data_IF_227523010718
#
_entry.id   IF_227523010718
#
_cell.length_a   1.000
_cell.length_b   1.000
_cell.length_c   1.000
_cell.angle_alpha   90.00
_cell.angle_beta   90.00
_cell.angle_gamma   90.00
#
_symmetry.space_group_name_H-M   'P 1'
#
loop_
_entity.id
_entity.type
_entity.pdbx_description
1 polymer ?
#
# COMPACT_ATOMS: atom_id res chain seq x y z
N UNK A 1 19.36 26.21 -1.43
CA UNK A 1 18.17 25.48 -0.89
C UNK A 1 17.42 24.44 -1.36
N UNK A 2 17.81 23.61 -1.01
CA UNK A 2 17.54 22.18 -1.96
C UNK A 2 16.02 21.88 -2.14
N UNK A 3 14.91 21.80 -3.19
CA UNK A 3 13.79 21.64 -3.38
C UNK A 3 13.74 20.27 -3.87
N UNK A 4 14.74 19.86 -3.75
CA UNK A 4 14.08 18.06 -3.87
C UNK A 4 13.12 17.03 -3.33
N UNK A 5 12.26 17.90 -2.02
CA UNK A 5 11.23 16.98 -1.33
C UNK A 5 11.96 16.50 -0.28
N UNK A 6 11.07 15.89 0.34
CA UNK A 6 11.38 14.54 1.10
C UNK A 6 11.89 13.43 0.32
N UNK A 7 12.39 12.09 0.69
CA UNK A 7 12.81 11.12 -0.04
C UNK A 7 11.17 10.32 -0.25
N UNK A 8 10.77 10.27 -1.25
CA UNK A 8 9.32 10.17 -1.65
C UNK A 8 9.43 7.87 -1.91
N UNK A 9 11.10 7.81 -2.50
CA UNK A 9 11.27 6.67 -2.66
C UNK A 9 10.89 5.49 -1.75
N UNK A 10 10.11 4.60 -1.65
CA UNK A 10 9.58 3.94 -0.52
C UNK A 10 10.74 2.74 0.02
N UNK A 11 11.30 2.31 -1.42
CA UNK A 11 12.98 1.61 -1.08
C UNK A 11 13.84 1.95 -0.52
N UNK A 12 14.05 3.42 -0.55
CA UNK A 12 14.73 3.91 -0.09
C UNK A 12 14.84 4.76 1.57
N UNK A 13 12.91 4.70 2.16
CA UNK A 13 12.78 4.95 3.46
C UNK A 13 13.61 4.68 4.59
N UNK A 14 14.10 3.90 4.23
CA UNK A 14 14.36 2.53 5.97
C UNK A 14 13.76 2.79 6.58
N UNK A 15 12.48 1.90 5.68
CA UNK A 15 11.51 1.47 7.04
C UNK A 15 11.55 -0.19 6.94
N UNK A 16 12.31 -0.44 8.06
CA UNK A 16 12.36 -1.88 8.37
C UNK A 16 11.27 -2.91 7.94
N UNK A 17 10.02 -2.71 7.87
CA UNK A 17 8.97 -3.45 7.46
C UNK A 17 8.76 -3.34 5.84
N UNK A 18 8.54 -2.03 5.48
CA UNK A 18 9.00 -1.92 3.98
C UNK A 18 9.90 -2.80 3.18
N UNK A 19 11.24 -2.67 4.32
CA UNK A 19 12.46 -2.89 3.24
C UNK A 19 12.02 -4.82 3.63
N UNK A 20 11.60 -5.25 4.68
CA UNK A 20 11.67 -6.79 5.22
C UNK A 20 10.47 -7.20 3.93
N UNK A 21 9.70 -6.36 4.13
CA UNK A 21 8.33 -6.89 2.99
C UNK A 21 8.93 -7.09 1.23
N UNK A 22 9.51 -5.93 1.12
CA UNK A 22 10.10 -5.77 -0.69
C UNK A 22 11.16 -7.22 -0.33
N UNK A 23 11.98 -7.52 0.29
CA UNK A 23 13.44 -8.74 0.29
C UNK A 23 12.51 -10.09 0.43
N UNK A 24 11.30 -10.04 1.13
CA UNK A 24 10.43 -11.51 1.22
C UNK A 24 9.35 -11.36 -0.10
N UNK A 25 9.55 -10.65 -0.82
CA UNK A 25 8.64 -10.62 -1.99
C UNK A 25 7.28 -10.20 -2.12
N UNK A 26 6.88 -10.17 -0.67
CA UNK A 26 5.49 -9.76 -0.21
C UNK A 26 4.72 -8.45 -0.51
N UNK A 27 5.54 -7.48 -1.32
CA UNK A 27 5.02 -6.26 -1.67
C UNK A 27 6.12 -5.89 -2.66
N UNK A 28 5.87 -5.19 -3.89
CA UNK A 28 6.31 -4.30 -4.96
C UNK A 28 5.68 -3.16 -4.86
N UNK A 29 6.47 -1.83 -6.04
CA UNK A 29 6.32 -0.20 -5.87
C UNK A 29 5.89 -0.08 -7.18
N UNK A 30 5.42 1.34 -7.51
CA UNK A 30 5.48 1.33 -8.91
C UNK A 30 6.46 1.84 -9.21
N UNK A 31 6.55 1.74 -10.71
CA UNK A 31 8.27 2.19 -11.27
C UNK A 31 8.73 3.18 -10.40
N UNK A 32 8.37 4.49 -9.82
CA UNK A 32 8.58 5.98 -9.55
C UNK A 32 8.74 5.04 -7.79
N UNK A 33 8.46 4.03 -7.49
CA UNK A 33 8.48 4.18 -6.21
C UNK A 33 8.07 4.73 -5.09
N UNK A 34 6.57 5.41 -5.53
CA UNK A 34 5.90 6.24 -4.87
C UNK A 34 4.55 5.75 -3.78
N UNK A 35 4.43 4.57 -4.34
CA UNK A 35 3.48 3.61 -3.60
C UNK A 35 3.69 1.78 -4.00
N UNK A 36 3.21 1.20 -3.29
CA UNK A 36 2.87 -0.27 -3.36
C UNK A 36 2.03 -0.49 -4.78
N UNK A 37 1.85 -1.23 -5.26
CA UNK A 37 1.21 -1.61 -6.43
C UNK A 37 0.13 -2.47 -5.63
N UNK A 38 -1.32 -1.86 -5.97
CA UNK A 38 -2.41 -2.73 -4.82
C UNK A 38 -3.21 -2.87 -5.43
N UNK A 39 -4.15 -4.05 -5.31
CA UNK A 39 -6.00 -4.50 -6.24
C UNK A 39 -6.71 -4.29 -5.14
N UNK A 40 -7.72 -2.96 -5.20
CA UNK A 40 -8.75 -2.72 -4.31
C UNK A 40 -8.02 -2.78 -2.70
N UNK A 41 -6.77 -2.15 -2.78
CA UNK A 41 -5.93 -1.87 -1.19
C UNK A 41 -5.22 -3.04 -0.66
N UNK A 42 -5.45 -4.47 -1.35
CA UNK A 42 -4.55 -5.70 -1.59
C UNK A 42 -3.00 -5.12 -1.75
N UNK A 43 -2.08 -5.75 -1.24
CA UNK A 43 -0.74 -5.49 -1.57
C UNK A 43 -0.42 -6.84 -2.68
N UNK A 44 0.39 -6.41 -3.58
CA UNK A 44 0.56 -7.45 -4.42
C UNK A 44 1.95 -8.01 -4.32
N UNK A 45 2.64 -9.32 -4.44
CA UNK A 45 3.41 -9.94 -3.82
C UNK A 45 3.94 -9.56 -5.56
N UNK A 46 5.14 -9.93 -5.41
CA UNK A 46 6.22 -9.75 -6.47
C UNK A 46 6.39 -10.07 -7.88
N UNK A 47 5.27 -11.31 -7.89
CA UNK A 47 4.37 -12.13 -8.69
C UNK A 47 2.96 -11.71 -9.79
N UNK A 48 2.90 -10.63 -9.01
CA UNK A 48 1.48 -9.73 -9.03
C UNK A 48 0.33 -10.57 -8.62
N UNK A 49 0.09 -11.16 -7.36
CA UNK A 49 -0.95 -11.73 -7.08
C UNK A 49 -1.03 -11.22 -5.81
N UNK A 50 -2.07 -11.34 -5.17
CA UNK A 50 -2.85 -10.30 -4.12
C UNK A 50 -2.76 -10.98 -2.63
N UNK A 51 -1.63 -10.33 -1.90
CA UNK A 51 -1.69 -11.08 -0.80
C UNK A 51 -2.93 -11.36 0.68
N UNK A 52 -2.20 -11.71 1.60
CA UNK A 52 -2.85 -11.62 2.91
C UNK A 52 -3.21 -9.83 3.46
N UNK A 53 -1.72 -8.53 3.07
CA UNK A 53 -1.72 -8.03 3.14
C UNK A 53 -2.84 -6.66 2.94
N UNK A 54 -3.16 -5.71 3.61
CA UNK A 54 -3.87 -4.56 3.36
C UNK A 54 -3.42 -3.14 3.46
N UNK A 55 -3.92 -2.30 3.21
CA UNK A 55 -2.79 -0.95 3.25
C UNK A 55 -3.92 0.18 2.68
N UNK A 56 -3.86 1.50 2.55
CA UNK A 56 -4.57 2.66 2.68
C UNK A 56 -3.82 3.58 3.08
N UNK A 57 -4.60 5.03 2.03
CA UNK A 57 -3.27 6.17 2.06
C UNK A 57 -2.68 6.00 1.05
N UNK A 58 -1.30 7.18 1.66
CA UNK A 58 -0.18 7.34 0.81
C UNK A 58 0.27 6.24 0.15
N UNK A 59 0.28 5.03 0.89
CA UNK A 59 0.98 3.85 0.42
C UNK A 59 0.24 3.05 -1.03
N UNK A 60 -1.19 3.26 -0.98
CA UNK A 60 -1.59 3.11 -2.48
C UNK A 60 -1.69 4.10 -3.52
N UNK A 61 -0.30 4.85 -3.16
CA UNK A 61 -0.22 5.92 -4.44
C UNK A 61 0.16 4.90 -6.21
N UNK A 62 0.54 3.76 -6.06
CA UNK A 62 0.79 2.70 -7.11
C UNK A 62 -0.12 2.48 -7.67
N UNK A 63 -1.39 2.67 -7.02
CA UNK A 63 -2.78 2.39 -7.14
C UNK A 63 -3.44 3.27 -7.83
N UNK A 64 -3.61 4.52 -6.70
CA UNK A 64 -4.82 5.34 -6.89
C UNK A 64 -4.08 6.94 -7.38
N UNK A 65 -2.95 7.25 -7.55
CA UNK A 65 -1.62 8.71 -7.91
C UNK A 65 -2.13 9.16 -6.90
N UNK A 66 -2.85 10.27 -6.72
CA UNK A 66 -3.39 10.89 -5.47
C UNK A 66 -4.03 10.89 -4.79
N UNK A 67 -3.60 10.01 -3.62
CA UNK A 67 -4.34 9.50 -2.61
C UNK A 67 -3.53 9.76 -1.44
N UNK A 68 -4.21 11.22 -0.28
CA UNK A 68 -3.13 11.70 0.85
C UNK A 68 -4.30 12.33 1.44
N UNK A 69 -5.65 12.74 0.95
CA UNK A 69 -6.55 13.87 1.46
C UNK A 69 -7.19 12.73 2.65
N UNK A 70 -7.62 13.70 4.09
CA UNK A 70 -8.01 12.51 4.96
C UNK A 70 -9.29 12.48 4.64
N UNK A 71 -10.26 12.94 4.17
CA UNK A 71 -11.74 12.88 3.89
C UNK A 71 -11.65 11.31 2.68
N UNK A 72 -10.41 11.30 2.38
CA UNK A 72 -10.48 10.24 0.91
C UNK A 72 -9.75 8.98 2.06
N UNK A 73 -8.72 9.24 2.83
CA UNK A 73 -8.39 8.22 3.83
C UNK A 73 -9.37 7.33 4.56
N UNK A 74 -10.51 8.06 5.35
CA UNK A 74 -11.65 7.78 5.77
C UNK A 74 -12.56 6.72 4.98
N UNK A 75 -13.06 7.28 3.76
CA UNK A 75 -13.72 6.03 2.97
C UNK A 75 -13.02 5.04 2.60
N UNK A 76 -11.69 5.03 2.29
CA UNK A 76 -10.26 4.09 2.17
C UNK A 76 -10.66 3.09 3.44
N UNK A 77 -10.70 3.52 4.78
CA UNK A 77 -10.74 2.92 5.81
C UNK A 77 -12.72 2.12 6.17
N UNK A 78 -13.20 2.57 5.80
CA UNK A 78 -14.75 2.50 5.93
C UNK A 78 -14.83 1.32 5.00
N UNK A 79 -14.50 1.22 3.77
CA UNK A 79 -13.89 -0.11 2.70
C UNK A 79 -13.56 -1.04 3.20
N UNK A 80 -11.99 -0.79 3.83
CA UNK A 80 -11.46 -1.67 4.13
C UNK A 80 -12.25 -2.36 5.35
N UNK A 81 -12.78 -1.87 6.17
CA UNK A 81 -13.13 -2.55 7.31
C UNK A 81 -14.74 -3.66 7.13
N UNK A 82 -15.31 -2.88 6.04
CA UNK A 82 -16.36 -3.85 5.79
C UNK A 82 -16.15 -4.96 4.41
N UNK A 83 -15.15 -5.10 4.05
CA UNK A 83 -14.35 -5.87 3.50
C UNK A 83 -13.92 -7.22 4.48
N UNK A 84 -12.92 -6.45 5.54
CA UNK A 84 -12.41 -7.39 6.59
C UNK A 84 -13.49 -8.30 7.09
N UNK A 85 -14.90 -7.77 7.40
CA UNK A 85 -16.18 -8.52 8.34
C UNK A 85 -16.69 -9.22 7.03
N UNK A 86 -16.21 -8.93 6.03
CA UNK A 86 -17.15 -9.75 5.35
C UNK A 86 -16.21 -11.31 4.93
N UNK A 87 -14.93 -11.00 4.64
CA UNK A 87 -13.74 -12.06 4.78
C UNK A 87 -13.83 -12.97 6.24
N UNK A 88 -14.28 -12.31 7.33
CA UNK A 88 -13.84 -12.91 8.71
C UNK A 88 -15.05 -14.07 8.57
N UNK A 89 -16.09 -13.75 8.37
CA UNK A 89 -17.25 -14.79 7.86
C UNK A 89 -16.78 -16.14 6.97
N UNK A 90 -15.98 -16.13 6.61
CA UNK A 90 -15.58 -17.42 5.89
C UNK A 90 -14.49 -18.46 6.38
N UNK A 91 -13.82 -18.18 7.81
CA UNK A 91 -12.85 -19.01 8.60
C UNK A 91 -13.46 -19.50 9.68
N UNK A 92 -14.64 -19.57 9.69
CA UNK A 92 -15.28 -20.53 10.70
C UNK A 92 -15.77 -22.00 10.23
#
# INVERSE_FOLDING_TARGET
MNCTGPQSDLRRLGNPVLDSMFDAGLATTDPLGLGLITDDGRVLDAEGRPGPIRTLGSLRRGELWETTAVPEIRMQAEQLATSLIGDTGGHR
#
